data_IF_399951436758
#
_entry.id   IF_399951436758
#
_cell.length_a   1.000
_cell.length_b   1.000
_cell.length_c   1.000
_cell.angle_alpha   90.00
_cell.angle_beta   90.00
_cell.angle_gamma   90.00
#
_symmetry.space_group_name_H-M   'P 1'
#
loop_
_entity.id
_entity.type
_entity.pdbx_description
1 polymer ?
#
# COMPACT_ATOMS: atom_id res chain seq x y z
N UNK A 1 11.57 18.74 -3.87
CA UNK A 1 10.76 18.18 -4.76
C UNK A 1 10.43 16.87 -4.31
N UNK A 2 9.51 16.41 -3.53
CA UNK A 2 8.65 15.43 -3.36
C UNK A 2 8.54 14.48 -5.10
N UNK A 3 9.13 13.50 -5.10
CA UNK A 3 8.80 12.58 -5.75
C UNK A 3 7.78 12.27 -5.99
N UNK A 4 6.90 12.73 -6.67
CA UNK A 4 5.43 11.81 -6.04
C UNK A 4 5.59 10.80 -6.76
N UNK A 5 5.26 9.35 -5.92
CA UNK A 5 5.54 8.08 -6.09
C UNK A 5 4.77 7.72 -7.53
N UNK A 6 5.58 7.63 -8.79
CA UNK A 6 5.13 6.85 -9.72
C UNK A 6 4.15 6.46 -9.71
N UNK A 7 2.55 6.21 -10.22
CA UNK A 7 1.47 5.44 -10.46
C UNK A 7 1.94 4.15 -10.84
N UNK A 8 2.34 4.36 -11.63
CA UNK A 8 3.34 2.74 -12.52
C UNK A 8 3.39 1.69 -11.17
N UNK A 9 4.04 2.32 -10.00
CA UNK A 9 4.44 1.48 -9.04
C UNK A 9 3.72 0.43 -8.87
N UNK A 10 2.46 0.62 -8.18
CA UNK A 10 1.48 -0.10 -7.99
C UNK A 10 0.76 -0.20 -8.78
N UNK A 11 0.29 -0.06 -10.22
CA UNK A 11 0.23 -1.14 -11.57
C UNK A 11 1.11 -2.82 -11.04
N UNK A 12 1.71 -2.61 -11.03
CA UNK A 12 3.03 -3.53 -11.39
C UNK A 12 3.17 -4.55 -9.63
N UNK A 13 2.14 -4.16 -9.09
CA UNK A 13 2.24 -4.90 -7.47
C UNK A 13 0.81 -5.71 -7.11
N UNK A 14 0.05 -5.25 -8.02
CA UNK A 14 -1.03 -6.00 -7.62
C UNK A 14 -2.00 -5.86 -9.44
N UNK A 15 -3.05 -6.93 -8.86
CA UNK A 15 -3.94 -6.80 -10.25
C UNK A 15 -4.17 -5.63 -10.42
N UNK A 16 -4.81 -5.52 -12.18
CA UNK A 16 -5.27 -4.38 -12.76
C UNK A 16 -6.44 -3.98 -11.70
N UNK A 17 -7.44 -4.71 -11.34
CA UNK A 17 -8.92 -4.08 -10.53
C UNK A 17 -8.20 -3.24 -9.22
N UNK A 18 -7.11 -4.22 -8.91
CA UNK A 18 -6.43 -3.57 -7.19
C UNK A 18 -6.09 -2.06 -7.44
N UNK A 19 -5.01 -2.16 -8.50
CA UNK A 19 -4.16 -0.65 -8.98
C UNK A 19 -5.95 -0.09 -9.36
N UNK A 20 -6.09 0.00 -9.89
CA UNK A 20 -7.66 0.35 -10.48
C UNK A 20 -8.20 1.44 -8.86
N UNK A 21 -8.71 0.26 -7.81
CA UNK A 21 -8.78 0.98 -7.15
C UNK A 21 -8.32 1.64 -6.08
N UNK A 22 -6.99 1.59 -5.95
CA UNK A 22 -6.06 2.27 -5.30
C UNK A 22 -5.61 3.80 -5.54
N UNK A 23 -5.95 3.39 -7.07
CA UNK A 23 -5.88 4.80 -7.78
C UNK A 23 -6.83 5.93 -7.53
N UNK A 24 -7.60 5.44 -7.72
CA UNK A 24 -9.51 5.86 -7.46
C UNK A 24 -9.62 6.70 -5.58
N UNK A 25 -9.09 5.72 -5.10
CA UNK A 25 -8.93 5.67 -3.66
C UNK A 25 -8.05 7.10 -3.39
N UNK A 26 -6.67 6.84 -3.63
CA UNK A 26 -5.84 8.55 -3.57
C UNK A 26 -6.00 9.61 -4.58
N UNK A 27 -6.88 9.19 -5.09
CA UNK A 27 -7.82 10.74 -6.04
C UNK A 27 -8.37 11.19 -5.01
N UNK A 28 -9.68 10.62 -4.75
CA UNK A 28 -10.59 10.22 -3.15
C UNK A 28 -10.07 11.15 -2.45
N UNK A 29 -9.13 10.69 -2.03
CA UNK A 29 -8.34 11.68 -0.77
C UNK A 29 -7.78 12.75 -1.05
N UNK A 30 -7.18 13.27 -2.09
CA UNK A 30 -6.61 14.24 -2.63
C UNK A 30 -7.46 15.56 -2.51
N UNK A 31 -8.99 15.28 -3.68
CA UNK A 31 -9.58 15.85 -3.61
C UNK A 31 -11.03 16.08 -2.72
N UNK A 32 -12.10 14.94 -2.26
CA UNK A 32 -12.63 15.14 -1.24
C UNK A 32 -12.51 15.52 0.16
N UNK A 33 -11.14 14.82 0.18
CA UNK A 33 -10.81 15.09 1.65
C UNK A 33 -9.53 15.95 1.64
N UNK A 34 -9.06 16.30 0.77
CA UNK A 34 -8.03 17.53 0.54
C UNK A 34 -6.80 17.45 1.68
N UNK A 35 -6.71 15.89 1.62
CA UNK A 35 -5.43 15.76 2.35
C UNK A 35 -4.62 16.40 1.88
N UNK A 36 -3.27 16.65 2.66
CA UNK A 36 -1.81 17.12 2.20
C UNK A 36 -1.23 15.95 0.91
N UNK A 37 -0.45 17.33 0.32
CA UNK A 37 0.71 16.05 -0.30
C UNK A 37 1.26 14.68 0.41
N UNK A 38 2.03 15.48 1.68
CA UNK A 38 2.92 14.38 2.58
C UNK A 38 2.29 13.12 3.12
N UNK A 39 0.41 13.76 2.96
CA UNK A 39 -0.54 12.98 3.39
C UNK A 39 -0.80 11.39 2.11
N UNK A 40 -0.58 12.25 1.49
CA UNK A 40 -0.94 11.23 0.37
C UNK A 40 0.51 10.57 -0.05
N UNK A 41 1.41 11.15 -0.30
CA UNK A 41 2.64 10.19 -0.25
C UNK A 41 3.07 9.56 1.08
N UNK A 42 2.91 9.82 1.97
CA UNK A 42 3.03 8.50 3.20
C UNK A 42 1.96 7.43 2.80
N UNK A 43 0.50 7.23 2.72
CA UNK A 43 -0.22 6.32 2.39
C UNK A 43 -0.08 5.63 1.54
N UNK A 44 0.37 6.27 0.06
CA UNK A 44 1.38 5.73 -0.81
C UNK A 44 2.22 4.80 -0.70
N UNK A 45 3.30 5.45 0.54
CA UNK A 45 4.82 4.29 0.68
C UNK A 45 4.00 3.43 1.13
N UNK A 46 3.07 3.43 2.06
CA UNK A 46 2.69 2.49 3.43
C UNK A 46 2.62 1.47 2.13
N UNK A 47 0.89 1.78 1.18
CA UNK A 47 0.32 0.79 0.90
C UNK A 47 1.22 0.19 -0.81
N UNK A 48 2.07 0.66 -0.83
CA UNK A 48 3.08 0.11 -2.11
C UNK A 48 4.19 -1.27 -1.06
N UNK A 49 4.55 -0.95 0.01
CA UNK A 49 5.20 -1.46 1.08
C UNK A 49 4.22 -3.05 1.36
N UNK A 50 2.99 -2.79 1.50
CA UNK A 50 2.02 -3.58 2.29
C UNK A 50 1.89 -4.40 0.48
N UNK A 51 1.42 -3.97 -0.62
CA UNK A 51 1.15 -5.01 -2.27
C UNK A 51 2.25 -5.05 -2.38
N UNK A 52 3.76 -5.00 -2.33
CA UNK A 52 4.72 -5.41 -2.39
C UNK A 52 5.26 -6.97 -1.83
N UNK A 53 5.22 -6.79 -0.20
CA UNK A 53 4.97 -8.08 0.80
C UNK A 53 3.68 -8.79 0.68
N UNK A 54 2.50 -8.26 0.25
CA UNK A 54 1.60 -9.38 0.01
C UNK A 54 1.47 -9.92 -0.86
N UNK A 55 2.06 -9.61 -2.35
CA UNK A 55 2.74 -10.55 -3.54
C UNK A 55 3.75 -11.59 -3.15
N UNK A 56 4.32 -11.20 -2.36
CA UNK A 56 5.66 -12.28 -2.11
C UNK A 56 4.82 -13.50 -0.94
N UNK A 57 3.95 -12.98 0.04
CA UNK A 57 2.94 -13.67 1.02
C UNK A 57 2.41 -14.90 0.25
N UNK A 58 1.29 -14.07 -0.76
CA UNK A 58 0.68 -14.75 -2.02
C UNK A 58 1.49 -16.10 -3.13
N UNK A 59 2.38 -15.64 -2.97
CA UNK A 59 3.10 -15.56 -4.48
C UNK A 59 2.93 -15.59 -5.86
N UNK A 60 1.56 -14.71 -5.75
CA UNK A 60 1.27 -14.00 -6.81
C UNK A 60 0.78 -12.52 -6.31
N UNK A 61 0.55 -11.74 -7.49
CA UNK A 61 -0.07 -10.47 -7.38
C UNK A 61 -1.07 -10.47 -6.92
N UNK A 62 -1.94 -9.62 -5.79
CA UNK A 62 -3.24 -10.02 -4.93
C UNK A 62 -4.29 -8.99 -6.25
N UNK A 63 -5.35 -9.23 -5.69
CA UNK A 63 -6.55 -8.92 -6.58
C UNK A 63 -7.59 -8.54 -5.42
N UNK A 64 -8.48 -8.19 -5.53
CA UNK A 64 -9.57 -7.33 -4.86
C UNK A 64 -10.64 -8.63 -4.44
N UNK A 65 -10.14 -9.72 -4.43
CA UNK A 65 -11.04 -10.68 -3.89
C UNK A 65 -9.86 -11.02 -3.05
N UNK A 66 -8.35 -11.30 -2.63
CA UNK A 66 -7.79 -11.52 -1.72
C UNK A 66 -7.61 -10.15 -0.97
N UNK A 67 -7.69 -9.19 -1.62
CA UNK A 67 -7.74 -8.18 -0.28
C UNK A 67 -9.07 -7.99 0.47
N UNK A 68 -10.11 -8.47 -0.10
CA UNK A 68 -11.46 -9.44 0.86
C UNK A 68 -11.35 -10.25 1.90
N UNK A 69 -10.45 -10.73 1.79
CA UNK A 69 -9.97 -12.45 2.31
C UNK A 69 -8.80 -12.09 2.92
N UNK A 70 -8.47 -11.24 3.01
CA UNK A 70 -7.57 -10.78 4.20
C UNK A 70 -7.77 -11.37 5.41
N UNK A 71 -7.09 -12.38 6.19
CA UNK A 71 -6.72 -12.49 7.71
C UNK A 71 -6.27 -11.62 8.46
N UNK A 72 -6.49 -11.71 10.11
CA UNK A 72 -6.01 -11.35 10.94
C UNK A 72 -4.12 -11.62 11.07
N UNK A 73 -3.80 -12.72 10.29
CA UNK A 73 -2.90 -13.47 10.23
C UNK A 73 -2.02 -13.00 9.31
N UNK A 74 -2.67 -12.79 8.41
CA UNK A 74 -1.83 -11.70 7.05
C UNK A 74 -1.02 -10.67 7.34
N UNK A 75 -1.69 -9.95 8.36
CA UNK A 75 -1.88 -8.30 8.75
C UNK A 75 -0.37 -8.50 10.08
N UNK A 76 -0.54 -9.86 10.69
CA UNK A 76 0.44 -10.21 11.87
C UNK A 76 1.83 -10.45 11.00
N UNK A 77 1.71 -11.32 9.83
CA UNK A 77 2.81 -11.75 9.23
C UNK A 77 3.59 -10.18 8.51
N UNK A 78 2.63 -9.36 8.16
CA UNK A 78 3.11 -8.14 7.04
C UNK A 78 3.55 -7.15 8.48
N UNK A 79 3.38 -6.70 9.46
CA UNK A 79 3.80 -6.48 10.46
C UNK A 79 5.31 -6.61 11.28
N UNK A 80 5.35 -8.40 11.55
CA UNK A 80 6.72 -8.80 11.67
C UNK A 80 7.53 -8.29 10.55
N UNK A 81 7.47 -9.06 9.68
CA UNK A 81 8.11 -8.53 8.11
C UNK A 81 8.67 -6.99 8.40
N UNK A 82 7.78 -5.86 8.41
CA UNK A 82 7.70 -4.71 8.61
C UNK A 82 9.15 -4.34 9.95
N UNK A 83 8.65 -5.19 10.88
CA UNK A 83 9.53 -5.08 12.14
C UNK A 83 10.84 -5.69 11.86
N UNK A 84 11.14 -6.85 10.63
CA UNK A 84 12.07 -7.22 11.10
C UNK A 84 13.24 -6.49 9.41
N UNK A 85 12.83 -5.98 9.02
CA UNK A 85 13.14 -4.94 7.78
C UNK A 85 13.77 -3.64 8.42
N UNK A 86 14.02 -3.52 9.96
CA UNK A 86 14.64 -2.48 10.47
C UNK A 86 14.31 -0.90 9.97
N UNK A 87 13.16 -1.02 9.27
CA UNK A 87 12.59 0.72 8.72
C UNK A 87 11.89 1.13 10.21
N UNK A 88 12.82 1.11 11.05
CA UNK A 88 13.59 2.31 12.47
C UNK A 88 12.06 2.73 12.22
N UNK A 89 11.01 2.83 13.41
CA UNK A 89 10.15 3.99 14.08
C UNK A 89 9.85 5.23 13.55
N UNK A 90 9.34 5.17 12.50
CA UNK A 90 9.00 6.42 11.74
C UNK A 90 7.08 6.11 11.70
N UNK A 91 6.63 6.94 12.82
CA UNK A 91 5.52 7.33 12.94
C UNK A 91 4.73 6.33 13.97
N UNK A 92 5.24 6.12 15.46
CA UNK A 92 4.26 6.48 16.80
C UNK A 92 4.49 8.14 17.01
N UNK A 93 3.46 8.96 16.29
CA UNK A 93 2.91 10.24 17.14
C UNK A 93 1.26 10.07 17.82
#
# INVERSE_FOLDING_TARGET
MSEAIEPALVRDLAEPALARAVEDWRNRLAHEKRASPHTLDAYGHDLQGFLSFLSGHLGYRAGLEDMQNLKAADFRAYLAERGNRGIGRASRA
#
